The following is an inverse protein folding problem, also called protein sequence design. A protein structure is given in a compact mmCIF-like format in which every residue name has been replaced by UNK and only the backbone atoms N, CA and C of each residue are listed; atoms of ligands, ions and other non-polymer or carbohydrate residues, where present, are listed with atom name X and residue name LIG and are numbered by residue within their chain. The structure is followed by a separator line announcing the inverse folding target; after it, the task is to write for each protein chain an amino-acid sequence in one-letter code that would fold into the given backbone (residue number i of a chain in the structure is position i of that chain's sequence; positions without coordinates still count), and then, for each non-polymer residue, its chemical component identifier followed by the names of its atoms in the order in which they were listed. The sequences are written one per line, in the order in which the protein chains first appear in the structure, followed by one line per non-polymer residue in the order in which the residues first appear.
data_IF_848606377864
#
_entry.id   IF_848606377864
#
_cell.length_a   1.000
_cell.length_b   1.000
_cell.length_c   1.000
_cell.angle_alpha   90.00
_cell.angle_beta   90.00
_cell.angle_gamma   90.00
#
_symmetry.space_group_name_H-M   'P 1'
#
loop_
_entity.id
_entity.type
_entity.pdbx_description
1 polymer ?
#
# COMPACT_ATOMS: atom_id res chain seq x y z
N UNK A 1 13.72 -6.41 -10.60
CA UNK A 1 12.58 -7.19 -10.67
C UNK A 1 12.76 -7.67 -9.49
N UNK A 2 11.86 -7.34 -8.21
CA UNK A 2 11.20 -7.71 -6.75
C UNK A 2 11.51 -9.35 -7.14
N UNK A 3 12.68 -9.70 -6.02
CA UNK A 3 12.64 -10.79 -5.70
C UNK A 3 11.09 -10.85 -5.19
N UNK A 4 10.00 -11.91 -5.99
CA UNK A 4 9.04 -12.38 -5.54
C UNK A 4 9.40 -13.50 -4.48
N UNK A 5 9.91 -13.60 -3.59
CA UNK A 5 9.85 -14.20 -2.61
C UNK A 5 8.93 -14.71 -2.23
N UNK A 6 8.27 -16.15 -2.03
CA UNK A 6 6.91 -16.52 -1.57
C UNK A 6 6.19 -15.58 -0.59
N UNK A 7 4.75 -15.69 -0.47
CA UNK A 7 4.07 -15.41 0.43
C UNK A 7 4.72 -15.24 1.67
N UNK A 8 6.01 -15.38 2.08
CA UNK A 8 6.45 -16.20 3.33
C UNK A 8 7.28 -15.10 4.23
N UNK A 9 7.46 -13.83 3.32
CA UNK A 9 8.63 -12.82 3.39
C UNK A 9 7.80 -11.81 4.87
N UNK A 10 7.00 -11.82 4.99
CA UNK A 10 6.66 -11.62 6.23
C UNK A 10 5.47 -12.80 6.94
N UNK A 11 6.61 -13.59 7.34
CA UNK A 11 5.93 -14.56 7.95
C UNK A 11 4.49 -14.06 8.75
N UNK A 12 3.35 -15.17 8.36
CA UNK A 12 2.24 -14.45 8.39
C UNK A 12 2.15 -14.78 10.13
N UNK A 13 2.46 -15.28 10.60
CA UNK A 13 2.87 -15.17 12.29
C UNK A 13 2.81 -14.16 13.13
N UNK A 14 3.93 -12.92 12.51
CA UNK A 14 3.66 -12.14 12.95
C UNK A 14 3.73 -10.94 12.26
N UNK A 15 2.63 -10.98 11.32
CA UNK A 15 1.79 -9.97 10.76
C UNK A 15 0.58 -10.70 12.10
N UNK A 16 -0.14 -11.35 12.38
CA UNK A 16 -1.45 -11.77 12.93
C UNK A 16 -0.80 -11.59 14.02
N UNK A 17 0.31 -11.89 15.03
CA UNK A 17 0.81 -10.98 16.05
C UNK A 17 0.72 -9.41 16.39
N UNK A 18 1.18 -9.16 15.37
CA UNK A 18 1.18 -7.58 15.28
C UNK A 18 -0.23 -6.99 15.40
N UNK A 19 -1.25 -7.25 14.62
CA UNK A 19 -2.44 -6.90 14.15
C UNK A 19 -3.39 -7.53 15.81
N UNK A 20 -2.86 -8.17 16.60
CA UNK A 20 -3.69 -9.23 17.53
C UNK A 20 -3.06 -7.85 18.83
N UNK A 21 -2.03 -7.20 18.61
CA UNK A 21 -1.28 -6.10 19.84
C UNK A 21 -1.63 -5.30 18.84
N UNK A 22 -2.71 -4.85 18.50
CA UNK A 22 -3.26 -3.59 17.61
C UNK A 22 -2.92 -2.74 16.86
N UNK A 23 -1.56 -3.47 15.90
CA UNK A 23 -1.46 -2.83 14.63
C UNK A 23 -0.83 -1.66 14.64
N UNK A 24 -0.24 -1.60 15.52
CA UNK A 24 0.82 0.03 15.42
C UNK A 24 1.82 -0.24 14.46
N UNK A 25 1.36 0.81 13.63
CA UNK A 25 2.67 1.42 12.67
C UNK A 25 4.24 1.76 13.03
N UNK A 26 4.01 2.35 14.29
CA UNK A 26 5.08 3.14 14.65
C UNK A 26 5.99 2.65 15.22
N UNK A 27 5.63 0.47 15.59
CA UNK A 27 6.40 -0.15 15.62
C UNK A 27 7.96 -0.72 14.90
N UNK A 28 7.21 0.16 13.66
CA UNK A 28 7.94 -0.34 12.13
C UNK A 28 9.09 0.82 11.67
N UNK A 29 10.59 -0.05 11.84
CA UNK A 29 11.64 0.56 11.82
C UNK A 29 11.44 1.07 10.08
N UNK A 30 11.57 2.49 9.56
CA UNK A 30 11.06 3.08 8.05
C UNK A 30 12.11 4.65 8.09
N UNK A 31 12.90 4.19 9.28
CA UNK A 31 13.71 5.12 9.39
C UNK A 31 14.70 5.69 7.96
N UNK A 32 15.19 4.81 7.00
CA UNK A 32 15.30 5.18 6.01
C UNK A 32 14.43 5.46 5.18
N UNK A 33 13.43 4.99 5.00
CA UNK A 33 12.11 5.63 4.12
C UNK A 33 12.11 6.83 4.86
N UNK A 34 11.97 7.68 5.77
CA UNK A 34 12.04 8.51 6.34
C UNK A 34 12.79 9.67 5.79
N UNK A 35 13.86 9.05 6.07
CA UNK A 35 15.39 9.72 4.96
C UNK A 35 15.44 10.04 3.99
N UNK A 36 14.67 8.83 2.95
CA UNK A 36 14.88 9.47 1.59
C UNK A 36 13.57 10.55 1.78
N UNK A 37 12.41 9.97 2.25
CA UNK A 37 11.52 11.20 1.99
C UNK A 37 11.59 12.66 2.29
N UNK A 38 12.54 12.77 3.16
CA UNK A 38 13.42 13.88 3.82
C UNK A 38 14.38 14.62 3.02
N UNK A 39 15.24 13.99 2.24
CA UNK A 39 16.20 14.11 0.80
C UNK A 39 15.66 14.57 -0.21
N UNK A 40 14.16 13.82 -0.64
CA UNK A 40 13.50 14.52 -2.14
C UNK A 40 12.87 15.37 -1.70
N UNK A 41 12.26 16.10 0.03
CA UNK A 41 11.48 17.09 -0.29
C UNK A 41 12.41 18.21 0.50
N UNK A 42 13.87 17.98 0.73
CA UNK A 42 14.45 19.39 0.85
C UNK A 42 15.95 19.38 0.94
N UNK A 43 16.38 18.22 0.26
CA UNK A 43 17.80 17.74 -0.50
C UNK A 43 18.56 18.49 -1.22
N UNK A 44 19.64 18.36 -1.58
CA UNK A 44 20.51 19.28 -2.63
C UNK A 44 19.95 19.33 -4.34
N UNK A 45 18.75 18.39 -4.20
CA UNK A 45 17.78 18.32 -5.64
C UNK A 45 16.62 18.10 -5.82
N UNK A 46 16.00 19.12 -4.92
CA UNK A 46 14.62 18.71 -4.38
C UNK A 46 13.78 18.36 -5.63
N UNK A 47 12.81 17.29 -5.75
CA UNK A 47 11.53 17.18 -7.08
C UNK A 47 10.70 17.85 -6.69
N UNK A 48 10.49 19.03 -7.59
CA UNK A 48 8.87 19.32 -7.30
C UNK A 48 7.57 18.61 -6.63
N UNK A 49 7.18 17.07 -7.56
CA UNK A 49 6.56 16.61 -7.21
C UNK A 49 7.15 15.12 -6.43
N UNK A 50 7.12 14.42 -5.71
CA UNK A 50 7.00 13.07 -5.53
C UNK A 50 5.84 12.11 -4.71
N UNK A 51 5.48 11.35 -6.18
CA UNK A 51 4.00 10.16 -5.97
C UNK A 51 4.83 8.94 -5.41
N UNK A 52 4.34 8.80 -3.91
CA UNK A 52 4.77 7.34 -3.54
C UNK A 52 3.46 6.30 -2.63
N UNK A 53 3.63 5.34 -3.14
CA UNK A 53 3.15 4.41 -2.51
C UNK A 53 3.49 3.76 -1.14
N UNK A 54 3.18 3.75 0.00
CA UNK A 54 3.29 2.91 0.68
C UNK A 54 2.11 2.61 1.76
N UNK A 55 1.78 1.60 2.83
CA UNK A 55 1.04 0.82 3.60
C UNK A 55 0.55 1.88 4.59
N UNK A 56 1.46 2.63 4.52
CA UNK A 56 1.55 3.62 6.40
C UNK A 56 0.52 4.70 6.69
N UNK A 57 -0.06 5.51 5.31
CA UNK A 57 -0.10 6.75 5.18
C UNK A 57 0.33 7.77 6.46
N UNK A 58 -0.41 7.98 6.84
CA UNK A 58 -0.72 9.15 8.02
C UNK A 58 -1.14 8.13 9.49
N UNK A 59 -0.60 6.86 9.34
CA UNK A 59 -1.07 6.52 10.40
C UNK A 59 0.57 6.49 11.28
N UNK A 60 1.62 6.29 10.47
CA UNK A 60 3.06 6.38 11.26
C UNK A 60 3.67 8.17 10.94
N UNK A 61 3.69 8.05 12.85
CA UNK A 61 4.57 9.94 12.89
C UNK A 61 5.71 10.17 12.35
N UNK A 62 6.32 9.16 12.20
CA UNK A 62 7.76 9.38 11.54
C UNK A 62 7.48 10.31 9.84
N UNK A 63 6.62 9.55 8.89
CA UNK A 63 6.36 9.58 7.52
C UNK A 63 4.87 10.55 7.56
N UNK A 64 4.63 10.73 8.31
CA UNK A 64 3.44 11.53 8.09
C UNK A 64 4.03 12.83 8.41
N UNK A 65 4.74 12.96 8.87
CA UNK A 65 5.23 14.82 9.16
C UNK A 65 5.81 15.42 8.04
N UNK A 66 6.05 14.21 6.49
CA UNK A 66 6.95 14.60 5.42
C UNK A 66 5.49 14.55 4.61
N UNK A 67 4.59 13.78 4.62
CA UNK A 67 3.60 14.20 3.37
C UNK A 67 2.92 15.17 3.77
N UNK A 68 2.98 16.09 2.31
CA UNK A 68 2.34 17.13 1.92
C UNK A 68 0.93 16.65 2.10
N UNK A 69 0.37 15.65 0.85
CA UNK A 69 -0.82 15.52 0.33
C UNK A 69 -0.89 13.44 0.98
N UNK A 70 -2.52 12.99 1.46
CA UNK A 70 -2.42 11.55 1.26
C UNK A 70 -3.47 11.26 0.71
N UNK A 71 -3.16 10.60 -1.00
CA UNK A 71 -4.40 10.10 -1.43
C UNK A 71 -4.76 8.21 -1.01
N UNK A 72 -5.96 8.36 -0.53
CA UNK A 72 -6.33 6.72 -0.36
C UNK A 72 -7.69 6.74 -1.64
N UNK A 73 -6.65 5.69 -2.54
CA UNK A 73 -7.47 4.76 -3.11
C UNK A 73 -8.82 3.49 -2.70
N UNK A 74 -10.37 3.90 -2.65
CA UNK A 74 -10.92 3.09 -1.78
C UNK A 74 -11.50 2.54 -2.71
N UNK A 75 -11.19 0.66 -2.88
CA UNK A 75 -11.48 0.25 -3.43
C UNK A 75 -12.37 -1.13 -2.66
N UNK A 76 -13.49 -1.69 -3.38
CA UNK A 76 -13.59 -2.94 -2.51
C UNK A 76 -12.44 -4.41 -3.19
N UNK A 77 -12.50 -4.82 -1.90
CA UNK A 77 -11.36 -5.61 -1.73
C UNK A 77 -11.37 -7.18 -2.60
N UNK A 78 -12.50 -7.40 -2.76
CA UNK A 78 -12.89 -8.01 -3.91
C UNK A 78 -12.73 -7.79 -5.08
N UNK A 79 -13.13 -6.74 -5.66
CA UNK A 79 -12.39 -6.54 -6.88
C UNK A 79 -10.92 -5.87 -7.14
N UNK A 80 -10.46 -5.25 -5.56
CA UNK A 80 -8.95 -5.44 -5.60
C UNK A 80 -8.50 -6.90 -6.25
N UNK A 81 -8.99 -7.66 -5.40
CA UNK A 81 -8.24 -8.86 -5.71
C UNK A 81 -8.15 -9.50 -7.20
N UNK A 82 -10.09 -9.34 -7.83
CA UNK A 82 -10.36 -10.04 -9.29
C UNK A 82 -9.07 -9.42 -9.79
N UNK A 83 -9.25 -8.04 -10.03
CA UNK A 83 -7.94 -7.14 -10.74
C UNK A 83 -6.87 -7.62 -10.70
N UNK A 84 -6.17 -7.99 -9.38
CA UNK A 84 -4.56 -8.10 -9.36
C UNK A 84 -4.62 -9.73 -9.76
N UNK A 85 -5.41 -10.96 -9.93
CA UNK A 85 -5.48 -12.00 -10.41
C UNK A 85 -5.42 -11.65 -12.20
N UNK A 86 -6.44 -11.08 -12.71
CA UNK A 86 -6.34 -10.82 -13.94
C UNK A 86 -5.09 -10.17 -14.26
N UNK A 87 -4.52 -9.40 -13.80
CA UNK A 87 -3.31 -8.73 -14.04
C UNK A 87 -2.17 -9.38 -14.08
N UNK A 88 -1.99 -10.29 -12.93
CA UNK A 88 -1.26 -11.48 -12.71
C UNK A 88 -1.14 -12.74 -13.63
N UNK A 89 -2.23 -13.06 -14.06
CA UNK A 89 -2.62 -13.79 -15.28
C UNK A 89 -2.07 -13.44 -16.42
N UNK A 90 -2.47 -12.37 -16.83
CA UNK A 90 -2.32 -11.78 -18.04
C UNK A 90 -0.71 -11.57 -18.32
N UNK A 91 0.65 -11.81 -17.41
CA UNK A 91 1.98 -11.50 -17.74
C UNK A 91 2.51 -12.68 -18.24
N UNK A 92 4.09 -11.89 -19.27
CA UNK A 92 4.43 -12.73 -20.07
C UNK A 92 4.66 -13.87 -19.55
N UNK A 93 5.05 -13.55 -18.24
CA UNK A 93 5.09 -15.03 -17.34
C UNK A 93 4.60 -15.59 -16.51
N UNK A 94 3.20 -15.98 -16.22
CA UNK A 94 2.15 -15.84 -15.20
C UNK A 94 2.71 -16.79 -14.40
N UNK A 95 2.18 -16.61 -12.54
CA UNK A 95 2.66 -17.35 -11.59
C UNK A 95 2.15 -19.02 -11.83
N UNK A 96 2.54 -20.22 -11.47
CA UNK A 96 1.74 -21.24 -11.46
C UNK A 96 0.56 -21.44 -10.44
N UNK A 97 -0.44 -21.96 -11.06
CA UNK A 97 -1.44 -22.36 -9.90
C UNK A 97 -1.13 -22.61 -8.59
N UNK A 98 -0.01 -23.33 -7.89
CA UNK A 98 0.12 -23.23 -6.79
C UNK A 98 0.55 -22.11 -6.12
N UNK A 99 0.71 -21.03 -6.94
CA UNK A 99 1.00 -19.72 -6.13
C UNK A 99 -0.44 -18.83 -6.03
N UNK A 100 -1.50 -18.88 -7.02
CA UNK A 100 -2.72 -18.65 -6.60
C UNK A 100 -3.15 -19.07 -5.67
N UNK A 101 -2.99 -20.57 -5.54
CA UNK A 101 -3.56 -21.12 -3.96
C UNK A 101 -2.66 -20.95 -2.75
N UNK A 102 -1.45 -20.59 -2.93
CA UNK A 102 -0.80 -20.09 -1.97
C UNK A 102 -1.36 -18.30 -1.77
N UNK A 103 -1.33 -17.42 -2.27
CA UNK A 103 -1.83 -16.35 -2.16
C UNK A 103 -3.48 -16.37 -1.88
N UNK A 104 -4.10 -17.18 -1.90
CA UNK A 104 -5.70 -17.13 -1.41
C UNK A 104 -5.61 -17.95 0.02
N UNK A 105 -4.57 -18.72 0.29
CA UNK A 105 -4.77 -19.38 1.96
C UNK A 105 -4.03 -17.89 2.12
N UNK A 106 -3.23 -17.25 2.32
CA UNK A 106 -2.77 -16.03 3.03
C UNK A 106 -3.77 -15.12 3.18
N UNK A 107 -4.09 -14.98 1.84
CA UNK A 107 -5.38 -13.77 1.87
C UNK A 107 -6.50 -14.07 3.28
N UNK A 108 -7.07 -15.34 2.76
CA UNK A 108 -7.73 -15.70 3.79
C UNK A 108 -7.20 -15.83 5.32
N UNK A 109 -6.14 -16.30 5.37
CA UNK A 109 -5.38 -16.18 6.63
C UNK A 109 -5.07 -15.40 7.98
N UNK A 110 -4.43 -14.19 6.85
CA UNK A 110 -4.11 -12.80 7.37
C UNK A 110 -4.47 -11.60 6.44
N UNK A 111 -3.89 -11.58 5.23
CA UNK A 111 -4.23 -10.10 4.97
C UNK A 111 -5.39 -9.59 4.37
N UNK A 112 -6.22 -10.32 4.21
CA UNK A 112 -7.47 -9.63 4.71
C UNK A 112 -7.55 -8.87 5.74
N UNK A 113 -7.21 -9.21 6.91
CA UNK A 113 -7.59 -8.36 8.12
C UNK A 113 -6.57 -7.32 8.57
N UNK A 114 -5.42 -7.51 7.56
CA UNK A 114 -4.42 -6.22 7.48
C UNK A 114 -4.51 -5.16 6.61
N UNK A 115 -5.28 -6.03 5.67
CA UNK A 115 -6.03 -4.60 4.79
C UNK A 115 -7.29 -4.08 5.25
N UNK A 116 -7.94 -4.55 6.05
CA UNK A 116 -9.07 -4.37 6.66
C UNK A 116 -8.74 -3.10 7.93
N UNK A 117 -7.54 -3.53 8.63
CA UNK A 117 -6.94 -2.84 9.88
C UNK A 117 -6.59 -1.47 9.12
N UNK A 118 -5.66 -1.26 7.99
CA UNK A 118 -5.25 -0.01 6.96
C UNK A 118 -6.37 0.48 6.77
N UNK A 119 -7.44 -0.08 6.43
CA UNK A 119 -8.74 0.96 5.90
C UNK A 119 -9.40 1.35 7.07
N UNK A 120 -9.29 0.78 8.29
CA UNK A 120 -9.68 1.33 9.41
C UNK A 120 -9.00 2.76 9.77
N UNK A 121 -7.52 2.72 10.09
CA UNK A 121 -7.10 3.15 10.58
C UNK A 121 -5.65 4.88 9.56
N UNK A 122 -5.80 4.18 8.41
CA UNK A 122 -5.22 5.16 7.23
C UNK A 122 -6.58 6.13 6.66
N UNK A 123 -7.16 5.38 5.87
CA UNK A 123 -8.25 5.88 5.11
C UNK A 123 -8.63 6.90 5.91
N UNK A 124 -9.34 6.61 7.34
CA UNK A 124 -9.76 8.19 7.59
C UNK A 124 -9.14 9.16 8.25
N UNK A 125 -7.66 9.33 7.95
CA UNK A 125 -6.42 10.14 7.83
C UNK A 125 -6.25 10.68 6.59
N UNK A 126 -7.07 10.02 5.72
CA UNK A 126 -6.60 10.54 3.86
C UNK A 126 -7.27 12.10 3.71
N UNK A 127 -6.09 12.78 2.95
CA UNK A 127 -7.01 14.38 2.72
C UNK A 127 -7.83 14.13 1.73
N UNK A 128 -7.29 13.34 0.74
CA UNK A 128 -8.27 12.84 -0.40
C UNK A 128 -8.73 11.43 -0.69
N UNK A 129 -9.76 11.14 -0.67
CA UNK A 129 -10.35 9.48 -0.78
C UNK A 129 -10.89 9.50 -2.40
N UNK A 130 -10.47 8.86 -3.16
CA UNK A 130 -10.62 8.14 -4.59
C UNK A 130 -11.29 7.22 -5.05
N UNK A 131 -12.12 6.97 -5.78
CA UNK A 131 -13.47 5.95 -5.98
C UNK A 131 -12.47 4.58 -6.56
N UNK A 132 -11.70 3.79 -6.40
CA UNK A 132 -11.11 2.87 -7.22
C UNK A 132 -11.99 2.54 -8.12
N UNK A 133 -13.28 2.10 -8.32
CA UNK A 133 -14.10 1.57 -9.35
C UNK A 133 -14.15 2.25 -10.69
N UNK A 134 -13.76 3.46 -10.24
CA UNK A 134 -13.28 4.32 -11.49
C UNK A 134 -12.08 4.08 -12.58
N UNK A 135 -12.13 4.53 -13.95
CA UNK A 135 -11.65 4.49 -15.07
C UNK A 135 -10.25 5.12 -14.50
N UNK A 136 -8.74 4.30 -14.52
CA UNK A 136 -7.62 4.62 -14.27
C UNK A 136 -7.35 6.34 -14.66
N UNK A 137 -7.64 6.16 -15.92
CA UNK A 137 -7.19 8.12 -16.79
C UNK A 137 -8.45 9.14 -15.42
N UNK A 138 -9.14 9.01 -14.81
CA UNK A 138 -10.51 9.58 -14.35
C UNK A 138 -9.48 10.28 -13.01
N UNK A 139 -8.77 8.61 -12.25
CA UNK A 139 -8.41 9.05 -11.11
C UNK A 139 -7.13 9.49 -11.18
N UNK A 140 -6.37 9.17 -12.32
CA UNK A 140 -5.12 10.37 -13.22
C UNK A 140 -5.20 11.89 -13.25
N UNK A 141 -6.43 11.93 -13.96
CA UNK A 141 -6.89 13.12 -13.84
C UNK A 141 -7.45 14.04 -12.49
N UNK A 142 -7.90 13.71 -11.48
CA UNK A 142 -8.34 13.71 -10.76
C UNK A 142 -7.08 14.34 -9.67
N UNK A 143 -6.06 13.12 -9.43
CA UNK A 143 -4.24 13.28 -8.88
C UNK A 143 -3.61 14.30 -9.59
N UNK A 144 -3.60 14.72 -10.59
CA UNK A 144 -2.92 15.86 -11.35
C UNK A 144 -3.31 17.55 -11.01
N UNK A 145 -5.12 17.43 -10.97
CA UNK A 145 -5.59 18.87 -10.66
C UNK A 145 -5.55 18.92 -9.48
N UNK A 146 -5.14 17.62 -8.04
CA UNK A 146 -5.05 18.34 -7.08
C UNK A 146 -3.29 18.42 -6.33
N UNK A 147 -2.71 18.50 -7.36
CA UNK A 147 -0.98 18.76 -7.11
C UNK A 147 -0.37 19.89 -8.05
N UNK A 148 -1.37 20.19 -8.79
CA UNK A 148 -0.72 20.98 -10.05
C UNK A 148 -1.47 22.27 -9.77
#
# INVERSE_FOLDING_TARGET
MDDFSGPETLASLQLDAWLDAGGDFNLMDVSRFCDALATLKTGTSPVEVALIEAPLGRAHAGSAALLDTLFWIDIPFDIAMARNFLALYHQNTPPPPAWFQGYLTQYLKVTRRVLEHQHRIVRPRADHVLDGRLPLSVLADTVMKLIT
#
